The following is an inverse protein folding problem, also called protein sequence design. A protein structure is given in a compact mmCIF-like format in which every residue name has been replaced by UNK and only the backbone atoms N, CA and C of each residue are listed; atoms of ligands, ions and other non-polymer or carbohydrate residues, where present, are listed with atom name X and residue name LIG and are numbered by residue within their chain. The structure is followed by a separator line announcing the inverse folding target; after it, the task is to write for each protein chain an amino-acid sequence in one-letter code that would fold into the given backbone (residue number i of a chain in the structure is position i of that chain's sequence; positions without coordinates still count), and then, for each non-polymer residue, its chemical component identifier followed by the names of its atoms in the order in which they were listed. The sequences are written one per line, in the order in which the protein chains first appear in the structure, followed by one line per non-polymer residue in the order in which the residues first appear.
data_IF_042112474573
#
_entry.id   IF_042112474573
#
_cell.length_a   1.000
_cell.length_b   1.000
_cell.length_c   1.000
_cell.angle_alpha   90.00
_cell.angle_beta   90.00
_cell.angle_gamma   90.00
#
_symmetry.space_group_name_H-M   'P 1'
#
loop_
_entity.id
_entity.type
_entity.pdbx_description
1 polymer ?
#
# COMPACT_ATOMS: atom_id res chain seq x y z
N UNK A 1 -5.42 -12.22 14.88
CA UNK A 1 -3.68 -11.69 14.91
C UNK A 1 -3.78 -11.35 13.09
N UNK A 2 -3.14 -10.35 12.87
CA UNK A 2 -3.13 -9.70 11.46
C UNK A 2 -1.95 -9.75 10.99
N UNK A 3 -1.83 -9.63 9.62
CA UNK A 3 -0.75 -9.84 8.73
C UNK A 3 -0.28 -9.00 7.80
N UNK A 4 0.36 -8.51 6.88
CA UNK A 4 0.28 -8.21 5.90
C UNK A 4 1.61 -8.95 5.23
N UNK A 5 1.25 -9.81 3.54
CA UNK A 5 1.98 -10.36 2.61
C UNK A 5 2.33 -9.66 1.44
N UNK A 6 3.44 -9.71 0.99
CA UNK A 6 3.76 -8.76 -0.42
C UNK A 6 4.16 -10.03 -1.18
N UNK A 7 3.96 -9.42 -2.58
CA UNK A 7 4.01 -10.04 -3.40
C UNK A 7 4.90 -9.08 -4.46
N UNK A 8 5.93 -9.54 -5.25
CA UNK A 8 6.25 -8.66 -6.32
C UNK A 8 6.78 -9.47 -7.27
N UNK A 9 6.90 -9.13 -8.64
CA UNK A 9 7.07 -9.95 -9.91
C UNK A 9 8.19 -9.06 -11.05
N UNK A 10 8.78 -8.13 -10.06
CA UNK A 10 9.74 -6.63 -10.60
C UNK A 10 8.83 -5.82 -11.87
N UNK A 11 7.43 -6.23 -12.22
CA UNK A 11 6.64 -5.49 -12.66
C UNK A 11 5.87 -4.45 -12.16
N UNK A 12 4.63 -5.51 -11.11
CA UNK A 12 3.32 -5.31 -10.78
C UNK A 12 3.80 -6.32 -9.22
N UNK A 13 3.14 -5.51 -8.13
CA UNK A 13 2.82 -6.32 -7.32
C UNK A 13 2.33 -5.84 -5.87
N UNK A 14 1.54 -6.77 -5.17
CA UNK A 14 0.48 -6.33 -4.18
C UNK A 14 1.20 -6.40 -2.80
N UNK A 15 0.26 -5.69 -1.79
CA UNK A 15 0.06 -6.10 0.29
C UNK A 15 -1.16 -6.30 -0.01
N UNK A 16 -1.02 -8.01 1.07
CA UNK A 16 -2.07 -8.59 0.91
C UNK A 16 -2.41 -8.45 2.40
N UNK A 17 -3.39 -7.94 3.25
CA UNK A 17 -3.63 -8.33 4.37
C UNK A 17 -4.58 -8.70 4.77
N UNK A 18 -4.05 -10.07 5.83
CA UNK A 18 -4.91 -11.07 6.66
C UNK A 18 -5.13 -10.62 7.95
N UNK A 19 -6.75 -11.15 8.04
CA UNK A 19 -6.65 -11.39 9.73
C UNK A 19 -7.21 -12.74 10.02
N UNK A 20 -6.69 -13.17 10.75
CA UNK A 20 -6.42 -14.92 11.21
C UNK A 20 -5.73 -15.42 9.93
N UNK A 21 -6.42 -16.26 9.47
CA UNK A 21 -6.12 -16.77 7.93
C UNK A 21 -6.52 -16.42 6.53
N UNK A 22 -7.43 -15.45 7.07
CA UNK A 22 -8.83 -14.56 5.38
C UNK A 22 -7.87 -13.52 5.25
N UNK A 23 -7.88 -13.65 3.74
CA UNK A 23 -7.96 -12.01 3.21
C UNK A 23 -9.29 -11.60 3.31
N UNK A 24 -8.56 -9.95 3.73
CA UNK A 24 -9.43 -9.09 4.24
C UNK A 24 -9.29 -7.63 3.61
N UNK A 25 -8.23 -7.83 2.49
CA UNK A 25 -8.01 -6.30 1.83
C UNK A 25 -6.90 -6.50 0.95
N UNK A 26 -6.18 -5.53 0.46
CA UNK A 26 -5.35 -5.73 -0.85
C UNK A 26 -4.86 -4.55 -1.65
N UNK A 27 -3.65 -4.36 -1.68
CA UNK A 27 -3.37 -3.05 -2.58
C UNK A 27 -2.51 -2.86 -3.48
N UNK A 28 -2.76 -2.82 -5.02
CA UNK A 28 -1.75 -3.71 -5.88
C UNK A 28 -0.97 -2.49 -6.05
N UNK A 29 0.06 -2.36 -6.97
CA UNK A 29 1.28 -1.40 -7.42
C UNK A 29 2.11 -1.84 -8.81
N UNK A 30 2.21 -0.84 -9.68
CA UNK A 30 3.19 -1.02 -10.63
C UNK A 30 4.81 -0.46 -10.69
N UNK A 31 5.55 -1.43 -11.06
CA UNK A 31 6.49 -0.50 -10.94
C UNK A 31 7.02 0.01 -12.45
N UNK A 32 7.11 1.70 -12.43
CA UNK A 32 7.26 2.35 -13.17
C UNK A 32 8.79 2.43 -13.80
N UNK A 33 9.79 2.51 -13.14
CA UNK A 33 10.79 1.94 -13.12
C UNK A 33 11.60 1.97 -12.00
N UNK A 34 12.76 1.49 -12.15
CA UNK A 34 13.70 1.31 -10.50
C UNK A 34 13.55 1.89 -9.69
N UNK A 35 12.77 2.89 -9.84
CA UNK A 35 12.84 3.55 -8.72
C UNK A 35 11.32 4.57 -8.02
N UNK A 36 10.54 4.04 -8.52
CA UNK A 36 9.09 4.60 -8.66
C UNK A 36 8.03 3.40 -8.83
N UNK A 37 7.16 3.33 -8.08
CA UNK A 37 6.19 2.35 -7.91
C UNK A 37 4.49 3.53 -7.89
N UNK A 38 3.29 2.92 -8.86
CA UNK A 38 2.20 3.76 -8.97
C UNK A 38 1.27 2.83 -8.03
N UNK A 39 0.90 3.46 -6.55
CA UNK A 39 -0.26 2.67 -6.38
C UNK A 39 -1.48 2.53 -6.95
N UNK A 40 -1.95 1.65 -7.26
CA UNK A 40 -3.34 1.45 -8.59
C UNK A 40 -4.84 1.59 -7.88
N UNK A 41 -4.65 0.03 -6.80
CA UNK A 41 -5.76 0.17 -6.08
C UNK A 41 -5.68 0.10 -4.95
N UNK A 42 -6.49 0.05 -4.11
CA UNK A 42 -6.70 -0.37 -2.78
C UNK A 42 -8.26 -0.71 -2.39
N UNK A 43 -8.29 -1.68 -1.81
CA UNK A 43 -9.42 -2.57 -1.65
C UNK A 43 -9.22 -3.24 -0.39
N UNK A 44 -10.35 -2.65 0.48
CA UNK A 44 -11.04 -3.81 1.93
C UNK A 44 -12.11 -4.28 1.87
N UNK A 45 -12.14 -5.73 2.42
CA UNK A 45 -13.88 -6.39 2.37
C UNK A 45 -14.54 -5.36 3.28
N UNK A 46 -15.65 -4.96 3.43
CA UNK A 46 -16.40 -4.16 3.69
C UNK A 46 -17.36 -4.15 5.37
N UNK A 47 -16.67 -6.05 5.50
CA UNK A 47 -17.37 -6.42 6.52
C UNK A 47 -15.89 -6.04 7.86
N UNK A 48 -14.51 -5.13 7.63
CA UNK A 48 -13.77 -5.04 8.20
C UNK A 48 -13.17 -3.19 7.87
N UNK A 49 -14.40 -2.53 7.22
CA UNK A 49 -14.42 -1.44 7.26
C UNK A 49 -14.39 -0.87 8.52
N UNK A 50 -13.55 0.71 8.57
CA UNK A 50 -13.38 1.43 9.85
C UNK A 50 -12.37 0.66 10.77
N UNK A 51 -11.52 -0.20 10.78
CA UNK A 51 -10.77 -0.77 11.41
C UNK A 51 -9.22 -0.22 11.01
N UNK A 52 -8.70 0.84 9.91
CA UNK A 52 -8.26 1.41 9.87
C UNK A 52 -7.06 0.26 8.53
N UNK A 53 -7.40 -0.62 8.18
CA UNK A 53 -6.73 -1.86 7.60
C UNK A 53 -6.11 -1.20 6.14
N UNK A 54 -6.88 -0.52 5.74
CA UNK A 54 -6.21 0.26 4.15
C UNK A 54 -5.37 1.35 4.23
N UNK A 55 -5.03 1.49 5.54
CA UNK A 55 -4.08 2.76 5.68
C UNK A 55 -2.72 1.76 6.23
N UNK A 56 -3.24 0.96 7.09
CA UNK A 56 -2.34 0.27 7.24
C UNK A 56 -1.64 -0.64 6.24
N UNK A 57 -2.18 -0.54 5.21
CA UNK A 57 -1.59 -1.29 3.87
C UNK A 57 -0.76 -0.06 3.08
N UNK A 58 -1.16 1.14 3.28
CA UNK A 58 -1.02 2.15 2.57
C UNK A 58 1.12 2.14 3.23
N UNK A 59 1.00 1.92 4.31
CA UNK A 59 1.74 2.62 5.57
C UNK A 59 2.62 1.67 5.27
N UNK A 60 2.73 0.08 4.83
CA UNK A 60 3.48 -1.16 4.67
C UNK A 60 4.29 -0.66 3.30
N UNK A 61 3.50 0.38 2.62
CA UNK A 61 4.18 0.30 1.31
C UNK A 61 4.97 1.70 1.19
N UNK A 62 4.86 2.61 2.35
CA UNK A 62 5.95 3.36 2.74
C UNK A 62 7.04 2.95 3.18
N UNK A 63 6.99 1.80 4.39
CA UNK A 63 7.85 1.10 4.59
C UNK A 63 9.18 0.49 3.56
N UNK A 64 7.74 -0.17 2.54
CA UNK A 64 8.79 -0.60 1.63
C UNK A 64 9.41 0.24 1.07
N UNK A 65 8.84 1.46 0.49
CA UNK A 65 9.44 2.19 -0.60
C UNK A 65 10.79 3.09 0.64
N UNK A 66 11.23 3.17 1.78
CA UNK A 66 11.93 3.50 2.38
C UNK A 66 13.14 2.48 2.39
N UNK A 67 12.40 1.39 2.31
CA UNK A 67 13.86 0.36 2.47
C UNK A 67 14.12 -0.22 1.50
N UNK A 68 13.95 0.40 0.12
CA UNK A 68 14.35 0.47 -1.19
C UNK A 68 14.57 1.22 -1.40
N UNK A 69 14.50 2.31 -1.30
CA UNK A 69 14.64 4.10 -1.86
C UNK A 69 14.01 4.71 -3.20
N UNK A 70 12.97 4.04 -2.98
CA UNK A 70 12.52 4.41 -4.06
C UNK A 70 11.25 4.75 -4.01
N UNK A 71 10.13 5.76 -4.61
CA UNK A 71 9.08 6.81 -4.29
C UNK A 71 8.20 6.24 -4.97
N UNK A 72 6.81 6.73 -4.47
CA UNK A 72 5.46 5.99 -4.50
C UNK A 72 4.72 7.59 -5.40
N UNK A 73 3.74 6.88 -6.04
CA UNK A 73 2.81 7.93 -7.20
C UNK A 73 1.45 7.07 -6.67
N UNK A 74 0.95 7.72 -5.93
CA UNK A 74 -0.32 7.40 -4.75
C UNK A 74 -1.57 7.28 -6.15
N UNK A 75 -1.81 6.96 -7.17
CA UNK A 75 -2.81 6.84 -8.05
C UNK A 75 -3.96 6.72 -7.10
N UNK A 76 -4.23 6.08 -6.75
CA UNK A 76 -5.69 5.63 -5.90
C UNK A 76 -6.13 6.08 -5.42
N UNK A 77 -7.04 6.65 -5.49
CA UNK A 77 -7.87 7.72 -4.24
C UNK A 77 -7.85 7.46 -2.99
N UNK A 78 -7.88 6.59 -2.68
CA UNK A 78 -7.66 5.79 -1.12
C UNK A 78 -6.38 6.31 -0.98
N UNK A 79 -5.27 6.18 -1.43
CA UNK A 79 -3.74 5.79 -0.98
C UNK A 79 -3.33 7.40 -1.36
N UNK A 80 -3.74 8.40 -2.22
CA UNK A 80 -3.91 9.54 -2.41
C UNK A 80 -4.68 10.58 -0.73
N UNK A 81 -5.23 10.23 -0.63
CA UNK A 81 -5.78 10.74 0.88
C UNK A 81 -5.23 10.68 2.17
N UNK A 82 -4.54 9.49 1.83
CA UNK A 82 -3.75 9.00 3.31
C UNK A 82 -2.50 9.51 3.11
N UNK A 83 -2.26 10.16 1.96
CA UNK A 83 -0.87 10.68 1.76
C UNK A 83 -1.01 12.40 1.99
N UNK A 84 -2.22 12.76 1.75
CA UNK A 84 -2.79 14.17 1.59
C UNK A 84 -3.19 14.55 3.12
N UNK A 85 -3.17 13.26 4.17
CA UNK A 85 -3.54 13.71 5.62
C UNK A 85 -2.70 13.36 6.29
N UNK A 86 -1.29 12.51 6.10
CA UNK A 86 -0.24 12.34 6.63
C UNK A 86 1.39 12.96 6.48
N UNK A 87 1.16 13.85 6.70
CA UNK A 87 2.77 14.63 6.78
C UNK A 87 3.92 13.95 7.18
N UNK A 88 3.81 12.59 7.48
CA UNK A 88 5.42 11.98 8.24
C UNK A 88 5.65 11.19 7.35
N UNK A 89 4.70 10.55 5.69
CA UNK A 89 5.19 9.67 4.66
C UNK A 89 5.51 10.78 3.35
N UNK A 90 5.71 11.83 3.54
CA UNK A 90 5.93 12.30 2.38
C UNK A 90 7.27 12.51 1.62
N UNK A 91 7.92 12.01 2.50
CA UNK A 91 9.29 11.52 1.99
C UNK A 91 9.38 10.20 0.48
N UNK A 92 9.00 9.65 1.23
CA UNK A 92 8.43 8.52 -0.31
C UNK A 92 7.62 9.48 -1.23
N UNK A 93 6.94 10.26 -1.16
CA UNK A 93 5.72 10.44 -2.57
C UNK A 93 6.70 11.25 -3.02
N UNK A 94 6.16 10.94 -4.85
CA UNK A 94 6.56 10.99 -5.83
C UNK A 94 6.24 12.66 -6.28
#
# INVERSE_FOLDING_TARGET
MTRIEQKDNSKKGRFIYYEEDKKVGEMTYVWVDDYKIIIDHTEVDPAYGGKGYGKELVLKAVDFARKQDIKIIPLCPFAKKVFDKDLGIQDVKF
#
